data_IF_377699306067
#
_entry.id   IF_377699306067
#
_cell.length_a   1.000
_cell.length_b   1.000
_cell.length_c   1.000
_cell.angle_alpha   90.00
_cell.angle_beta   90.00
_cell.angle_gamma   90.00
#
_symmetry.space_group_name_H-M   'P 1'
#
loop_
_entity.id
_entity.type
_entity.pdbx_description
1 polymer ?
#
# COMPACT_ATOMS: atom_id res chain seq x y z
N UNK A 1 -10.31 -5.60 -48.51
CA UNK A 1 -10.16 -6.83 -49.40
C UNK A 1 -8.79 -7.40 -49.24
N UNK A 2 -7.97 -6.48 -50.23
CA UNK A 2 -6.65 -6.92 -50.31
C UNK A 2 -6.05 -6.99 -48.73
N UNK A 3 -6.37 -6.29 -47.93
CA UNK A 3 -5.26 -7.36 -46.73
C UNK A 3 -6.04 -7.76 -45.89
N UNK A 4 -7.35 -8.69 -46.04
CA UNK A 4 -7.81 -9.87 -45.74
C UNK A 4 -6.96 -11.00 -46.81
N UNK A 5 -7.09 -11.40 -48.32
CA UNK A 5 -6.00 -12.03 -48.75
C UNK A 5 -4.55 -11.89 -48.41
N UNK A 6 -4.33 -10.80 -48.64
CA UNK A 6 -2.72 -11.03 -47.96
C UNK A 6 -2.50 -11.77 -46.30
N UNK A 7 -3.44 -11.57 -45.58
CA UNK A 7 -3.14 -11.91 -44.28
C UNK A 7 -3.64 -13.86 -44.38
N UNK A 8 -4.57 -14.17 -45.20
CA UNK A 8 -4.78 -15.58 -45.61
C UNK A 8 -3.69 -16.29 -46.61
N UNK A 9 -2.94 -15.59 -47.38
CA UNK A 9 -2.27 -16.04 -48.09
C UNK A 9 -1.12 -16.18 -46.87
N UNK A 10 -0.70 -15.59 -45.86
CA UNK A 10 0.44 -15.55 -45.09
C UNK A 10 -0.09 -16.31 -43.83
N UNK A 11 -1.04 -17.00 -43.97
CA UNK A 11 -1.54 -18.57 -43.04
C UNK A 11 -1.18 -19.86 -43.56
N UNK A 12 -1.37 -19.33 -44.76
CA UNK A 12 -1.47 -21.02 -45.65
C UNK A 12 -0.06 -20.95 -46.19
N UNK A 13 1.11 -19.82 -46.13
CA UNK A 13 2.11 -20.04 -46.02
C UNK A 13 3.51 -20.40 -45.24
N UNK A 14 2.42 -20.05 -43.76
CA UNK A 14 3.57 -20.68 -42.21
C UNK A 14 3.64 -19.20 -41.90
N UNK A 15 3.90 -18.08 -42.50
CA UNK A 15 4.66 -16.86 -42.41
C UNK A 15 4.37 -16.02 -41.13
N UNK A 16 5.01 -16.76 -39.88
CA UNK A 16 4.16 -15.95 -39.01
C UNK A 16 4.40 -14.40 -38.77
N UNK A 17 5.80 -14.01 -39.25
CA UNK A 17 6.16 -12.99 -39.27
C UNK A 17 5.67 -11.85 -39.65
N UNK A 18 4.80 -12.05 -40.56
CA UNK A 18 4.27 -11.56 -41.91
C UNK A 18 2.95 -11.41 -41.19
N UNK A 19 2.40 -12.32 -40.91
CA UNK A 19 1.21 -12.26 -40.07
C UNK A 19 1.02 -11.17 -39.23
N UNK A 20 1.89 -10.98 -38.06
CA UNK A 20 1.98 -10.13 -37.18
C UNK A 20 2.25 -8.57 -37.84
N UNK A 21 3.00 -8.45 -38.76
CA UNK A 21 2.86 -6.94 -39.61
C UNK A 21 1.35 -6.64 -40.50
N UNK A 22 0.95 -7.54 -40.95
CA UNK A 22 -0.05 -7.60 -41.41
C UNK A 22 -1.79 -7.22 -40.47
N UNK A 23 -1.41 -7.81 -39.13
CA UNK A 23 -2.10 -7.87 -38.15
C UNK A 23 -2.15 -6.56 -37.48
N UNK A 24 -1.15 -5.95 -37.57
CA UNK A 24 -0.86 -4.96 -36.97
C UNK A 24 -1.42 -3.28 -38.39
N UNK A 25 -1.28 -3.44 -39.24
CA UNK A 25 -1.81 -2.72 -40.34
C UNK A 25 -3.14 -2.46 -40.38
N UNK A 26 -3.64 -4.33 -40.05
CA UNK A 26 -5.37 -3.76 -39.99
C UNK A 26 -6.07 -3.28 -39.16
N UNK A 27 -5.16 -3.83 -37.43
CA UNK A 27 -5.56 -2.86 -36.73
C UNK A 27 -5.82 -1.73 -36.69
N UNK A 28 -4.24 -0.90 -37.38
CA UNK A 28 -4.57 0.39 -37.33
C UNK A 28 -5.60 1.04 -38.62
N UNK A 29 -5.92 -0.10 -39.86
CA UNK A 29 -6.58 0.49 -40.50
C UNK A 29 -8.42 0.29 -39.51
N UNK A 30 -8.57 -0.45 -38.90
CA UNK A 30 -9.74 -0.30 -38.36
C UNK A 30 -10.31 0.50 -37.16
N UNK A 31 -9.03 0.46 -36.37
CA UNK A 31 -9.30 2.34 -35.51
C UNK A 31 -9.52 3.51 -36.60
N UNK A 32 -8.67 3.71 -37.19
CA UNK A 32 -9.35 4.98 -38.20
C UNK A 32 -10.61 4.80 -38.87
N UNK A 33 -11.14 3.65 -39.06
CA UNK A 33 -12.81 3.68 -39.72
C UNK A 33 -14.03 3.81 -38.59
N UNK A 34 -12.91 2.47 -37.02
CA UNK A 34 -13.96 3.21 -36.33
C UNK A 34 -14.13 4.76 -35.40
N UNK A 35 -13.40 4.96 -35.59
CA UNK A 35 -13.15 6.28 -34.75
C UNK A 35 -14.11 7.46 -36.08
N UNK A 36 -13.81 7.49 -37.46
CA UNK A 36 -14.23 7.93 -38.15
C UNK A 36 -16.20 7.98 -38.34
N UNK A 37 -16.77 6.90 -38.19
CA UNK A 37 -17.86 6.18 -38.04
C UNK A 37 -18.45 6.57 -36.86
N UNK A 38 -17.78 6.43 -36.06
CA UNK A 38 -18.59 6.77 -34.42
C UNK A 38 -17.01 7.06 -33.08
N UNK A 39 -17.34 8.36 -33.35
CA UNK A 39 -15.87 8.87 -32.74
C UNK A 39 -16.18 8.11 -30.93
N UNK A 40 -17.20 8.66 -30.46
CA UNK A 40 -17.47 8.56 -29.16
C UNK A 40 -17.53 7.15 -28.79
N UNK A 41 -18.98 6.39 -29.09
CA UNK A 41 -18.43 5.12 -29.13
C UNK A 41 -17.32 4.27 -28.81
N UNK A 42 -16.04 4.82 -29.78
CA UNK A 42 -15.00 4.17 -30.28
C UNK A 42 -13.62 4.63 -28.88
N UNK A 43 -14.04 5.98 -28.04
CA UNK A 43 -13.13 6.72 -27.61
C UNK A 43 -13.84 5.74 -26.27
N UNK A 44 -15.21 5.77 -26.12
CA UNK A 44 -15.26 4.45 -24.74
C UNK A 44 -15.15 3.56 -24.74
N UNK A 45 -15.21 2.16 -25.88
CA UNK A 45 -14.96 0.96 -25.45
C UNK A 45 -13.34 0.77 -25.93
N UNK A 46 -12.88 2.11 -26.25
CA UNK A 46 -11.11 1.78 -25.62
C UNK A 46 -11.17 2.08 -24.83
N UNK A 47 -11.74 3.20 -23.92
CA UNK A 47 -11.43 3.13 -22.64
C UNK A 47 -11.48 2.39 -21.61
N UNK A 48 -13.14 1.77 -22.11
CA UNK A 48 -13.25 0.36 -21.31
C UNK A 48 -12.42 -0.82 -21.20
N UNK A 49 -11.78 -0.80 -22.69
CA UNK A 49 -10.97 -1.93 -22.94
C UNK A 49 -9.57 -1.85 -21.99
N UNK A 50 -9.39 -0.48 -22.14
CA UNK A 50 -8.03 -0.22 -21.03
C UNK A 50 -7.93 -0.55 -19.75
N UNK A 51 -9.51 0.63 -19.28
CA UNK A 51 -9.58 0.15 -17.60
C UNK A 51 -9.29 -1.13 -17.60
N UNK A 52 -10.48 -1.91 -18.15
CA UNK A 52 -10.67 -3.35 -17.57
C UNK A 52 -9.60 -4.41 -17.88
N UNK A 53 -8.63 -4.05 -18.88
CA UNK A 53 -7.37 -4.80 -19.16
C UNK A 53 -6.60 -4.34 -17.95
N UNK A 54 -6.17 -3.56 -17.44
CA UNK A 54 -5.71 -2.34 -16.83
C UNK A 54 -5.97 -2.80 -15.41
N UNK A 55 -6.85 -2.76 -15.36
CA UNK A 55 -7.58 -3.18 -13.73
C UNK A 55 -7.27 -4.57 -13.68
N UNK A 56 -7.03 -5.78 -14.34
CA UNK A 56 -6.92 -7.28 -14.20
C UNK A 56 -5.39 -7.31 -13.75
N UNK A 57 -4.80 -6.56 -14.47
CA UNK A 57 -3.33 -6.23 -14.74
C UNK A 57 -3.22 -5.77 -13.31
N UNK A 58 -3.51 -4.92 -12.83
CA UNK A 58 -3.23 -3.81 -11.75
C UNK A 58 -4.09 -4.84 -10.07
N UNK A 59 -4.63 -5.32 -10.47
CA UNK A 59 -5.40 -6.35 -9.46
C UNK A 59 -4.80 -7.47 -9.20
N UNK A 60 -4.47 -8.13 -10.43
CA UNK A 60 -4.03 -9.69 -10.08
C UNK A 60 -2.96 -10.22 -9.38
N UNK A 61 -1.91 -9.35 -9.12
CA UNK A 61 -0.62 -9.56 -8.54
C UNK A 61 -1.87 -9.05 -6.94
N UNK A 62 -2.43 -8.48 -6.47
CA UNK A 62 -3.23 -8.62 -5.08
C UNK A 62 -3.11 -10.12 -4.51
N UNK A 63 -3.83 -10.65 -5.44
CA UNK A 63 -4.38 -12.29 -4.86
C UNK A 63 -2.64 -13.52 -4.49
N UNK A 64 -1.42 -13.01 -4.92
CA UNK A 64 -0.19 -13.13 -4.84
C UNK A 64 0.75 -12.41 -4.16
N UNK A 65 0.40 -11.54 -3.43
CA UNK A 65 1.13 -10.80 -2.44
C UNK A 65 1.26 -10.95 -1.36
N UNK A 66 2.28 -11.08 -1.01
CA UNK A 66 2.83 -11.23 1.15
C UNK A 66 2.99 -9.82 1.60
N UNK A 67 1.80 -8.82 1.74
CA UNK A 67 1.64 -7.87 2.47
C UNK A 67 1.03 -7.89 3.06
N UNK A 68 1.89 -7.52 4.44
CA UNK A 68 1.37 -7.01 6.21
C UNK A 68 1.88 -5.41 6.82
N UNK A 69 1.29 -5.19 7.65
CA UNK A 69 2.02 -4.34 8.72
C UNK A 69 1.64 -4.20 9.68
N UNK A 70 2.01 -3.55 10.58
CA UNK A 70 2.41 -3.16 11.70
C UNK A 70 1.88 -1.95 12.06
N UNK A 71 0.84 -2.07 12.68
CA UNK A 71 0.26 -0.92 13.60
C UNK A 71 0.23 -1.07 15.36
N UNK A 72 0.13 0.50 15.73
CA UNK A 72 0.43 0.61 17.19
C UNK A 72 0.58 1.98 17.83
N UNK A 73 0.12 2.80 19.15
CA UNK A 73 0.98 3.80 19.24
C UNK A 73 2.38 4.33 19.80
N UNK A 74 2.53 5.19 19.52
CA UNK A 74 4.40 5.16 19.64
C UNK A 74 4.75 4.73 21.03
N UNK A 75 5.88 4.04 21.31
CA UNK A 75 6.17 3.29 22.53
C UNK A 75 5.82 1.88 22.88
N UNK A 76 5.06 1.22 21.89
CA UNK A 76 4.37 -0.11 22.27
C UNK A 76 5.34 -1.00 21.92
N UNK A 77 6.61 -0.59 21.30
CA UNK A 77 7.72 -1.68 21.14
C UNK A 77 7.54 -2.37 19.65
N UNK A 78 6.49 -1.41 18.43
CA UNK A 78 6.88 -1.90 17.20
C UNK A 78 8.23 -2.12 16.64
N UNK A 79 8.96 -1.50 16.66
CA UNK A 79 10.33 -1.51 16.42
C UNK A 79 10.79 -3.14 16.77
N UNK A 80 11.06 -3.28 17.79
CA UNK A 80 11.88 -4.55 18.46
C UNK A 80 10.38 -5.43 17.96
N UNK A 81 9.52 -5.72 18.24
CA UNK A 81 8.39 -6.70 17.61
C UNK A 81 8.59 -6.67 15.93
N UNK A 82 9.03 -6.16 15.40
CA UNK A 82 9.36 -5.88 13.99
C UNK A 82 11.13 -6.72 13.35
N UNK A 83 11.60 -6.40 13.99
CA UNK A 83 13.10 -7.00 13.84
C UNK A 83 12.70 -8.30 14.82
N UNK A 84 12.22 -8.58 15.76
CA UNK A 84 12.34 -9.77 15.78
C UNK A 84 11.39 -10.91 14.93
N UNK A 85 10.36 -10.27 14.50
CA UNK A 85 9.16 -11.17 13.64
C UNK A 85 10.03 -10.98 11.77
N UNK A 86 11.07 -9.93 11.88
CA UNK A 86 12.06 -10.50 10.22
C UNK A 86 12.60 -11.47 10.73
N UNK A 87 13.32 -11.44 11.44
CA UNK A 87 14.54 -12.32 11.82
C UNK A 87 13.89 -13.90 11.87
N UNK A 88 12.60 -13.97 12.22
CA UNK A 88 11.79 -15.13 11.86
C UNK A 88 11.21 -15.73 10.74
N UNK A 89 10.79 -14.65 10.27
CA UNK A 89 10.60 -15.12 8.72
C UNK A 89 11.85 -15.24 7.62
N UNK A 90 12.86 -14.63 7.82
CA UNK A 90 14.23 -15.05 7.92
C UNK A 90 14.61 -16.14 7.69
N UNK A 91 14.51 -16.56 9.01
CA UNK A 91 14.87 -17.68 9.33
C UNK A 91 14.23 -19.07 8.20
N UNK A 92 12.59 -18.80 8.39
CA UNK A 92 12.07 -20.16 7.93
C UNK A 92 11.45 -19.57 6.49
N UNK A 93 11.75 -18.89 5.83
CA UNK A 93 12.03 -18.69 4.33
C UNK A 93 13.06 -18.29 3.44
N UNK A 94 14.57 -18.16 3.93
CA UNK A 94 15.82 -17.94 3.63
C UNK A 94 16.60 -19.36 3.65
N UNK A 95 16.38 -19.73 2.05
CA UNK A 95 17.72 -20.61 2.25
C UNK A 95 19.12 -19.87 1.89
N UNK A 96 18.77 -18.93 1.88
CA UNK A 96 20.28 -18.40 1.11
C UNK A 96 20.52 -16.96 2.02
N UNK A 97 21.56 -16.52 2.71
CA UNK A 97 21.77 -15.47 3.55
C UNK A 97 21.42 -13.86 2.28
N UNK A 98 21.94 -14.22 1.33
CA UNK A 98 21.88 -13.19 0.64
C UNK A 98 20.72 -12.69 -0.17
N UNK A 99 19.81 -13.12 -0.12
CA UNK A 99 18.18 -13.31 -0.58
C UNK A 99 17.76 -12.15 0.66
N UNK A 100 17.22 -10.86 0.38
CA UNK A 100 16.26 -10.16 1.08
C UNK A 100 14.71 -10.17 1.07
N UNK A 101 14.24 -11.09 1.63
CA UNK A 101 12.89 -11.46 1.72
C UNK A 101 11.53 -10.87 1.82
N UNK A 102 12.56 -9.56 2.89
CA UNK A 102 11.58 -9.00 3.33
C UNK A 102 11.55 -7.17 3.34
N UNK A 103 10.88 -6.69 2.51
CA UNK A 103 10.88 -5.38 2.24
C UNK A 103 10.19 -4.45 2.97
N UNK A 104 11.30 -3.65 3.93
CA UNK A 104 9.78 -2.69 4.79
C UNK A 104 10.33 -1.26 4.16
N UNK A 105 8.56 -0.90 4.51
CA UNK A 105 8.20 0.74 3.83
C UNK A 105 7.81 0.89 5.18
N UNK A 106 7.75 2.41 5.84
CA UNK A 106 7.73 2.89 7.43
C UNK A 106 6.21 3.66 6.14
N UNK A 107 5.48 3.31 7.12
CA UNK A 107 4.07 4.52 6.70
C UNK A 107 3.42 4.41 5.45
N UNK A 108 3.99 4.89 4.44
CA UNK A 108 3.61 5.08 3.17
C UNK A 108 4.46 4.52 2.03
N UNK A 109 4.60 3.97 1.16
CA UNK A 109 4.78 3.51 -0.22
C UNK A 109 6.19 4.45 -0.50
N UNK A 110 6.29 5.94 -0.42
CA UNK A 110 7.13 6.99 -0.16
C UNK A 110 7.29 7.23 -1.99
N UNK A 111 6.29 6.59 -3.00
CA UNK A 111 6.30 7.07 -4.29
C UNK A 111 6.73 8.53 -4.75
N UNK A 112 5.96 9.11 -3.90
CA UNK A 112 5.87 10.67 -4.04
C UNK A 112 6.72 11.12 -2.99
N UNK A 113 7.33 12.62 -3.24
CA UNK A 113 8.22 13.24 -2.09
C UNK A 113 7.23 13.46 -0.80
N UNK A 114 8.16 13.91 0.12
CA UNK A 114 7.78 14.33 1.52
C UNK A 114 6.77 15.27 0.89
N UNK A 115 6.08 15.74 1.56
CA UNK A 115 5.23 16.95 1.42
C UNK A 115 6.13 18.10 2.52
N UNK A 116 6.92 17.86 3.25
CA UNK A 116 8.15 18.60 3.84
C UNK A 116 8.61 19.13 3.11
N UNK A 117 9.39 18.21 2.09
CA UNK A 117 10.47 18.87 1.68
C UNK A 117 10.03 19.19 0.34
N UNK A 118 8.82 19.21 -0.75
CA UNK A 118 8.10 20.02 -1.23
C UNK A 118 8.39 21.25 -1.25
N UNK A 119 7.49 21.72 0.36
CA UNK A 119 7.58 23.07 0.94
C UNK A 119 8.68 23.63 1.01
N UNK A 120 9.77 23.13 1.21
CA UNK A 120 11.53 23.63 1.20
C UNK A 120 11.45 24.06 -0.10
N UNK A 121 11.64 23.20 -1.09
CA UNK A 121 11.92 22.85 -1.97
C UNK A 121 11.25 24.62 -2.89
N UNK A 122 10.21 24.54 -2.41
CA UNK A 122 8.82 25.93 -3.23
C UNK A 122 9.48 27.29 -2.27
N UNK A 123 10.09 26.81 -1.51
CA UNK A 123 10.64 28.63 -0.70
C UNK A 123 9.41 28.49 0.62
N UNK A 124 8.43 28.09 1.22
CA UNK A 124 7.56 28.57 1.65
C UNK A 124 7.54 28.36 3.32
N UNK A 125 9.00 27.28 3.62
CA UNK A 125 9.08 27.43 4.75
C UNK A 125 10.87 26.58 4.89
N UNK A 126 11.24 27.70 6.34
CA UNK A 126 12.15 27.68 6.55
C UNK A 126 12.48 26.00 7.41
N UNK A 127 13.50 25.30 7.06
CA UNK A 127 13.87 24.35 8.01
C UNK A 127 13.89 24.65 9.06
N UNK A 128 12.94 23.53 10.06
CA UNK A 128 13.04 23.31 11.77
C UNK A 128 13.65 22.53 11.86
N UNK A 129 14.86 22.87 12.06
CA UNK A 129 16.06 21.28 12.59
C UNK A 129 15.69 20.84 13.37
N UNK A 130 15.38 21.23 14.43
CA UNK A 130 14.69 20.15 15.80
C UNK A 130 13.14 20.07 15.50
N UNK A 131 12.59 19.13 14.12
CA UNK A 131 11.70 18.18 14.16
C UNK A 131 11.88 16.90 14.38
N UNK A 132 11.82 16.88 15.63
CA UNK A 132 11.98 15.48 16.61
C UNK A 132 10.51 15.07 17.07
N UNK A 133 9.40 16.04 17.13
CA UNK A 133 8.18 15.57 17.93
C UNK A 133 6.91 15.69 16.88
N UNK A 134 6.80 14.87 15.99
CA UNK A 134 5.89 14.69 14.87
C UNK A 134 4.07 16.03 15.51
N UNK A 135 3.87 15.68 16.96
CA UNK A 135 2.48 15.74 17.34
C UNK A 135 2.98 17.44 17.76
N UNK A 136 3.55 18.31 17.93
CA UNK A 136 4.02 19.65 18.23
C UNK A 136 3.20 20.55 17.11
N UNK A 137 2.94 20.08 15.93
CA UNK A 137 2.83 21.21 14.84
C UNK A 137 1.12 20.90 14.97
N UNK A 138 0.78 22.75 14.66
CA UNK A 138 -0.54 22.93 14.28
C UNK A 138 -1.34 21.90 13.55
N UNK A 139 -2.62 21.59 13.36
CA UNK A 139 -3.35 21.10 12.10
C UNK A 139 -3.09 22.06 11.04
N UNK A 140 -3.07 21.32 10.35
CA UNK A 140 -3.21 22.23 8.87
C UNK A 140 -4.95 22.50 9.05
N UNK A 141 -5.18 23.66 7.85
CA UNK A 141 -6.56 23.77 7.44
C UNK A 141 -7.06 23.12 6.88
N UNK A 142 -8.99 23.10 7.24
CA UNK A 142 -9.11 21.69 6.58
C UNK A 142 -9.33 21.98 4.55
N UNK A 143 -8.85 22.90 3.97
CA UNK A 143 -8.55 22.74 2.49
C UNK A 143 -6.95 21.48 2.28
N UNK A 144 -6.27 22.31 3.19
CA UNK A 144 -4.58 22.14 3.29
C UNK A 144 -4.53 20.74 3.81
N UNK A 145 -5.54 20.22 4.64
CA UNK A 145 -5.96 18.72 4.95
C UNK A 145 -6.63 17.91 4.18
N UNK A 146 -7.43 18.50 3.00
CA UNK A 146 -7.94 17.50 2.25
C UNK A 146 -6.96 17.60 1.00
N UNK A 147 -6.12 18.01 0.98
CA UNK A 147 -5.33 18.40 -0.49
C UNK A 147 -3.80 17.39 0.08
N UNK A 148 -3.71 17.04 1.70
CA UNK A 148 -3.03 16.39 2.00
C UNK A 148 -3.32 14.57 2.20
N UNK A 149 -4.52 14.53 2.35
CA UNK A 149 -5.01 13.02 2.69
C UNK A 149 -5.19 12.69 0.88
N UNK A 150 -5.39 13.62 -0.01
CA UNK A 150 -5.57 12.67 -1.43
C UNK A 150 -3.85 12.83 -2.05
N UNK A 151 -3.39 13.79 -1.63
CA UNK A 151 -1.18 13.16 -2.02
C UNK A 151 -1.40 12.31 -0.95
N UNK A 152 -1.68 11.80 -0.17
CA UNK A 152 -1.22 10.25 0.58
C UNK A 152 -1.92 9.37 -0.01
N UNK A 153 -3.58 9.28 -0.62
CA UNK A 153 -3.83 8.30 -1.01
C UNK A 153 -3.83 8.06 -2.54
N UNK A 154 -3.21 9.08 -3.37
CA UNK A 154 -2.46 9.12 -4.54
C UNK A 154 -1.18 7.84 -4.31
N UNK A 155 -0.18 8.35 -3.63
CA UNK A 155 1.05 7.54 -2.79
C UNK A 155 0.68 6.53 -2.63
N UNK A 156 -0.47 6.11 -1.90
CA UNK A 156 -0.66 4.60 -1.61
C UNK A 156 -1.07 4.03 -2.65
N UNK A 157 -2.18 4.57 -3.44
CA UNK A 157 -2.63 3.83 -4.98
C UNK A 157 -1.52 3.69 -5.74
N UNK A 158 -0.75 4.62 -5.87
CA UNK A 158 0.11 4.36 -7.40
C UNK A 158 1.27 3.59 -6.56
N UNK A 159 2.06 3.58 -5.40
CA UNK A 159 2.92 3.32 -4.60
C UNK A 159 3.03 1.45 -4.37
N UNK A 160 1.55 1.43 -3.49
CA UNK A 160 1.74 0.10 -3.48
C UNK A 160 1.23 -0.72 -4.60
N UNK A 161 0.62 0.37 -5.48
CA UNK A 161 0.82 -0.96 -6.57
C UNK A 161 2.35 -1.10 -7.58
N UNK A 162 2.95 -0.28 -7.81
CA UNK A 162 3.85 -0.32 -8.34
C UNK A 162 5.12 -1.30 -7.26
N UNK A 163 5.26 -1.06 -6.20
CA UNK A 163 6.20 -1.61 -5.29
C UNK A 163 6.11 -2.84 -5.13
N UNK A 164 4.62 -3.48 -4.16
CA UNK A 164 3.87 -4.17 -4.22
C UNK A 164 4.18 -5.66 -5.29
N UNK A 165 3.49 -4.73 -6.72
CA UNK A 165 3.61 -5.26 -7.89
C UNK A 165 5.65 -6.17 -7.60
N UNK A 166 6.13 -4.88 -7.75
CA UNK A 166 7.73 -5.96 -7.71
C UNK A 166 8.05 -6.61 -6.54
N UNK A 167 7.61 -6.48 -5.15
CA UNK A 167 7.59 -7.53 -4.54
C UNK A 167 7.34 -8.88 -5.22
N UNK A 168 6.13 -9.23 -5.14
CA UNK A 168 5.22 -10.29 -5.79
C UNK A 168 6.56 -10.60 -6.79
N UNK A 169 6.99 -9.99 -7.79
CA UNK A 169 7.59 -10.86 -9.19
C UNK A 169 8.85 -11.66 -8.83
N UNK A 170 9.63 -10.68 -7.32
CA UNK A 170 10.82 -11.20 -6.63
C UNK A 170 10.52 -12.33 -5.47
N UNK A 171 8.82 -12.47 -5.14
CA UNK A 171 8.79 -13.46 -4.29
C UNK A 171 9.28 -12.66 -2.50
N UNK A 172 9.40 -11.90 -2.53
CA UNK A 172 8.92 -11.03 -1.58
C UNK A 172 8.23 -10.26 -0.26
N UNK A 173 8.16 -10.48 0.63
CA UNK A 173 7.36 -9.70 1.65
C UNK A 173 6.98 -8.27 1.75
N UNK A 174 6.03 -7.93 1.27
CA UNK A 174 5.85 -6.14 1.56
C UNK A 174 5.66 -6.00 2.70
N UNK A 175 6.52 -5.63 3.64
CA UNK A 175 5.91 -5.42 5.27
C UNK A 175 6.12 -3.58 5.66
N UNK A 176 5.00 -3.51 6.26
CA UNK A 176 4.67 -1.60 6.44
C UNK A 176 4.47 -1.84 8.27
N UNK A 177 5.73 -0.72 8.36
CA UNK A 177 5.64 -0.26 9.22
C UNK A 177 4.69 1.49 9.52
N UNK A 178 3.66 0.78 9.89
CA UNK A 178 2.63 1.01 10.21
C UNK A 178 1.60 1.56 8.76
N UNK A 179 0.66 1.94 9.24
CA UNK A 179 -0.07 2.08 7.59
C UNK A 179 -1.50 3.20 7.23
N UNK A 180 -1.97 3.21 6.59
CA UNK A 180 -2.84 4.14 6.50
C UNK A 180 -4.21 4.02 7.48
N UNK A 181 -4.30 3.17 8.02
CA UNK A 181 -4.90 3.49 9.24
C UNK A 181 -4.86 4.45 10.07
N UNK A 182 -3.22 4.21 10.89
CA UNK A 182 -3.13 5.70 11.27
C UNK A 182 -3.60 7.29 11.00
N UNK A 183 -4.46 7.10 10.02
CA UNK A 183 -5.19 8.40 9.39
C UNK A 183 -5.68 8.67 10.38
N UNK A 184 -6.82 7.24 10.36
CA UNK A 184 -8.11 6.98 11.76
C UNK A 184 -7.72 7.56 12.69
N UNK A 185 -6.66 7.06 13.45
CA UNK A 185 -6.31 6.82 15.49
C UNK A 185 -5.51 8.04 15.27
N UNK A 186 -3.94 8.71 14.34
CA UNK A 186 -2.97 9.34 14.81
C UNK A 186 -3.42 10.50 13.89
N UNK A 187 -4.21 10.93 13.30
CA UNK A 187 -4.47 12.27 12.64
C UNK A 187 -3.30 13.73 13.04
N UNK A 188 -3.13 13.54 14.04
CA UNK A 188 -1.97 14.66 14.69
C UNK A 188 -0.99 14.17 14.09
N UNK A 189 -0.58 13.22 14.02
CA UNK A 189 0.87 12.93 13.59
C UNK A 189 0.83 12.78 11.97
N UNK A 190 -0.27 13.42 10.65
CA UNK A 190 -0.07 14.03 9.62
C UNK A 190 -0.66 15.19 9.55
N UNK A 191 -0.96 15.85 10.51
CA UNK A 191 -1.84 17.23 10.80
C UNK A 191 -3.02 17.09 10.01
N UNK A 192 -3.89 15.88 10.10
CA UNK A 192 -5.29 16.44 9.16
C UNK A 192 -6.57 17.01 10.33
N UNK A 193 -6.48 18.05 9.92
CA UNK A 193 -7.53 18.81 10.49
C UNK A 193 -9.15 18.14 9.66
N UNK A 194 -9.54 16.63 9.53
CA UNK A 194 -10.68 16.24 8.51
C UNK A 194 -11.98 15.48 9.74
N UNK A 195 -12.87 15.70 9.29
CA UNK A 195 -14.15 14.86 10.01
C UNK A 195 -13.69 13.17 9.76
N UNK A 196 -13.98 12.38 10.75
CA UNK A 196 -13.70 11.27 11.02
C UNK A 196 -14.01 10.17 9.90
N UNK A 197 -15.40 10.80 8.72
CA UNK A 197 -16.05 10.08 8.40
C UNK A 197 -15.24 10.26 6.88
N UNK A 198 -14.65 11.28 6.19
CA UNK A 198 -14.08 11.61 5.39
C UNK A 198 -12.73 10.67 5.48
N UNK A 199 -11.69 11.04 6.30
CA UNK A 199 -10.30 10.29 6.90
C UNK A 199 -10.84 8.44 6.71
N UNK A 200 -11.88 8.18 6.99
CA UNK A 200 -12.72 6.40 6.87
C UNK A 200 -12.99 6.48 5.21
N UNK A 201 -13.60 7.61 4.60
CA UNK A 201 -13.82 6.98 3.14
C UNK A 201 -12.44 7.11 2.39
N UNK A 202 -11.02 7.84 2.38
CA UNK A 202 -10.04 7.79 2.16
C UNK A 202 -9.66 6.58 2.78
N UNK A 203 -8.98 6.29 3.27
CA UNK A 203 -8.59 4.89 3.69
C UNK A 203 -9.13 3.81 3.21
N UNK A 204 -10.88 3.28 3.18
CA UNK A 204 -11.11 2.57 2.47
C UNK A 204 -10.97 2.37 1.17
N UNK A 205 -10.84 3.88 0.61
CA UNK A 205 -10.31 3.75 -0.81
C UNK A 205 -8.83 3.01 -1.25
N UNK A 206 -7.66 3.48 0.09
CA UNK A 206 -6.87 2.96 -0.24
C UNK A 206 -6.64 1.36 -0.30
N UNK A 207 -4.86 1.15 -1.01
CA UNK A 207 -5.28 -0.52 -1.21
C UNK A 207 -5.10 -0.93 0.27
N UNK A 208 -5.30 -2.37 0.20
CA UNK A 208 -4.76 -2.86 1.94
C UNK A 208 -3.81 -4.26 1.68
N UNK A 209 -2.87 -3.91 2.82
CA UNK A 209 -2.22 -4.83 3.07
C UNK A 209 -2.84 -6.41 3.46
N UNK A 210 -2.60 -8.09 3.37
CA UNK A 210 -3.60 -8.68 3.43
C UNK A 210 -3.66 -9.09 5.20
N UNK A 211 -2.76 -9.03 5.76
CA UNK A 211 -2.44 -8.95 7.34
C UNK A 211 -2.15 -7.72 7.90
N UNK A 212 -2.83 -6.97 8.95
CA UNK A 212 -2.75 -6.33 10.08
C UNK A 212 -2.37 -6.76 11.02
N UNK A 213 -1.32 -6.48 12.20
CA UNK A 213 -0.89 -7.02 12.99
C UNK A 213 -1.20 -5.21 14.00
N UNK A 214 -1.66 -5.60 14.54
CA UNK A 214 -2.05 -4.60 15.90
C UNK A 214 -1.21 -5.19 17.04
N UNK A 215 -0.30 -4.32 17.75
CA UNK A 215 0.10 -4.53 18.75
C UNK A 215 -0.53 -3.71 19.89
N UNK A 216 -1.19 -4.55 21.09
CA UNK A 216 -1.74 -4.41 22.04
C UNK A 216 -1.26 -4.03 23.38
N UNK A 217 -1.04 -2.83 23.77
CA UNK A 217 -0.59 -2.71 25.01
C UNK A 217 -1.14 -2.08 25.73
N UNK A 218 -1.04 -2.31 27.50
CA UNK A 218 -1.44 -1.14 28.23
C UNK A 218 -0.91 -0.02 28.30
N UNK A 219 -1.97 1.22 28.03
CA UNK A 219 -1.54 2.26 28.02
C UNK A 219 -0.49 3.01 29.22
N UNK A 220 -0.49 2.62 30.16
CA UNK A 220 0.36 2.84 31.18
C UNK A 220 1.58 2.35 30.98
N UNK A 221 2.01 0.91 30.72
CA UNK A 221 3.21 0.46 30.24
C UNK A 221 3.67 1.25 28.83
N UNK A 222 2.73 2.23 28.06
CA UNK A 222 3.30 2.69 26.66
C UNK A 222 3.33 3.46 26.99
N UNK A 223 2.84 4.95 27.97
CA UNK A 223 3.36 5.87 28.57
C UNK A 223 5.07 5.66 29.29
N UNK A 224 4.83 4.71 30.19
CA UNK A 224 6.23 4.25 30.98
C UNK A 224 7.46 3.92 29.87
N UNK A 225 7.34 3.41 28.74
CA UNK A 225 8.14 3.19 27.49
C UNK A 225 8.88 4.52 26.81
N UNK A 226 7.59 5.53 26.45
CA UNK A 226 7.89 6.51 25.87
C UNK A 226 6.80 7.86 26.17
N UNK A 227 7.69 8.80 26.65
CA UNK A 227 6.54 10.00 26.84
C UNK A 227 6.06 11.10 25.92
N UNK A 228 6.05 10.33 24.71
CA UNK A 228 5.81 11.24 23.70
C UNK A 228 4.31 11.59 23.51
N UNK A 229 3.15 10.83 23.74
CA UNK A 229 2.15 10.87 23.74
C UNK A 229 1.30 10.99 25.30
N UNK A 230 0.43 11.77 25.59
CA UNK A 230 -0.28 11.70 27.04
C UNK A 230 -0.89 10.56 27.29
N UNK A 231 -1.49 10.18 28.06
CA UNK A 231 -1.81 8.86 28.70
C UNK A 231 -3.33 8.73 27.73
N UNK A 232 -4.21 9.29 27.90
CA UNK A 232 -5.33 9.57 27.37
C UNK A 232 -4.82 9.23 25.47
N UNK A 233 -4.11 9.99 25.04
CA UNK A 233 -4.44 10.28 23.84
C UNK A 233 -4.03 8.73 23.40
N UNK A 234 -3.21 8.07 24.31
CA UNK A 234 -2.54 6.88 24.15
C UNK A 234 -4.12 5.65 23.83
N UNK A 235 -4.49 5.81 24.85
CA UNK A 235 -6.06 5.22 25.20
C UNK A 235 -6.74 5.61 24.28
N UNK A 236 -7.20 6.71 23.78
CA UNK A 236 -7.70 6.84 22.38
C UNK A 236 -7.68 6.28 21.62
N UNK A 237 -5.90 6.28 21.14
CA UNK A 237 -5.47 5.83 19.99
C UNK A 237 -6.09 3.75 19.78
N UNK A 238 -5.73 3.36 21.09
CA UNK A 238 -6.15 2.19 21.36
C UNK A 238 -7.79 1.59 21.11
N UNK A 239 -8.11 2.60 21.82
CA UNK A 239 -9.60 2.25 21.39
C UNK A 239 -10.42 2.48 19.80
N UNK A 240 -9.70 2.86 19.26
CA UNK A 240 -9.66 3.36 17.70
C UNK A 240 -8.78 2.16 16.92
N UNK A 241 -7.78 1.28 17.42
CA UNK A 241 -7.61 0.51 16.80
C UNK A 241 -7.95 -0.73 16.99
N UNK A 242 -8.37 -0.97 18.34
CA UNK A 242 -9.53 -2.09 18.63
C UNK A 242 -10.50 -2.47 17.99
N UNK A 243 -11.38 -1.56 17.60
CA UNK A 243 -12.66 -1.04 16.45
C UNK A 243 -12.17 -1.50 15.57
N UNK A 244 -11.13 -0.83 14.68
CA UNK A 244 -11.12 -1.13 13.39
C UNK A 244 -10.64 -3.48 13.40
N UNK A 245 -9.75 -3.59 14.43
CA UNK A 245 -9.46 -4.71 14.91
C UNK A 245 -10.80 -5.53 14.79
N UNK A 246 -11.46 -5.33 15.65
CA UNK A 246 -13.40 -5.81 15.32
C UNK A 246 -13.89 -5.82 14.33
N UNK A 247 -13.63 -4.98 13.37
CA UNK A 247 -14.12 -4.60 11.86
C UNK A 247 -13.76 -5.59 10.91
N UNK A 248 -12.52 -5.88 10.93
CA UNK A 248 -11.76 -6.47 9.50
C UNK A 248 -11.30 -7.62 10.17
N UNK A 249 -11.84 -8.61 9.02
CA UNK A 249 -11.12 -9.98 9.47
C UNK A 249 -9.48 -10.23 9.11
N UNK A 250 -9.11 -8.63 8.57
CA UNK A 250 -7.53 -9.14 8.06
C UNK A 250 -6.83 -8.75 9.36
N UNK A 251 -7.65 -8.23 10.27
CA UNK A 251 -6.55 -7.45 11.79
C UNK A 251 -6.52 -8.93 12.89
N UNK A 252 -5.43 -8.73 13.48
CA UNK A 252 -4.45 -10.19 14.54
C UNK A 252 -3.46 -8.89 15.66
N UNK A 253 -4.98 -8.75 16.52
CA UNK A 253 -4.27 -8.16 17.87
C UNK A 253 -3.00 -9.25 18.60
N UNK A 254 -2.23 -8.63 18.76
CA UNK A 254 -0.75 -9.28 19.69
C UNK A 254 -0.79 -8.97 20.71
N UNK A 255 -0.88 -9.16 21.94
CA UNK A 255 -0.07 -8.70 23.24
C UNK A 255 0.96 -8.19 23.31
N UNK A 256 1.45 -7.08 23.30
CA UNK A 256 2.65 -6.26 23.48
C UNK A 256 2.79 -5.85 24.88
N UNK A 257 1.83 -7.00 26.05
CA UNK A 257 2.70 -6.67 27.26
C UNK A 257 4.16 -7.53 27.31
N UNK A 258 3.76 -8.38 26.62
CA UNK A 258 4.27 -9.94 26.39
C UNK A 258 5.68 -9.91 26.03
N UNK A 259 7.15 -10.46 25.78
CA UNK A 259 8.42 -10.28 25.42
C UNK A 259 7.83 -10.47 23.87
N UNK A 260 8.99 -9.62 22.88
CA UNK A 260 8.07 -9.03 21.31
C UNK A 260 8.21 -10.60 20.52
N UNK A 261 9.34 -11.67 21.21
CA UNK A 261 9.72 -12.74 20.42
C UNK A 261 8.59 -13.55 20.82
N UNK A 262 7.72 -13.58 21.75
CA UNK A 262 6.33 -14.47 22.08
C UNK A 262 5.23 -14.02 21.14
N UNK A 263 5.05 -12.48 20.91
CA UNK A 263 4.02 -11.88 19.87
C UNK A 263 4.85 -12.09 18.50
N UNK A 264 5.72 -12.07 18.31
CA UNK A 264 6.54 -12.67 16.71
C UNK A 264 6.34 -13.71 16.44
N UNK A 265 6.52 -14.90 17.05
CA UNK A 265 5.97 -16.30 17.09
C UNK A 265 4.94 -16.51 16.19
N UNK A 266 3.75 -15.73 17.04
CA UNK A 266 2.40 -15.57 17.08
C UNK A 266 1.45 -15.10 15.36
N UNK A 267 2.55 -13.95 15.75
CA UNK A 267 2.30 -13.28 13.88
C UNK A 267 2.94 -14.42 12.73
N UNK A 268 3.88 -14.93 13.01
CA UNK A 268 4.79 -15.82 12.19
C UNK A 268 4.03 -17.32 11.83
N UNK A 269 3.15 -17.56 12.70
CA UNK A 269 2.32 -18.53 12.50
C UNK A 269 0.82 -18.02 11.87
N UNK A 270 0.32 -16.95 11.83
CA UNK A 270 -0.34 -16.27 11.13
C UNK A 270 0.20 -16.22 9.59
N UNK A 271 1.22 -15.66 9.35
CA UNK A 271 2.03 -15.57 8.63
C UNK A 271 1.87 -16.93 7.45
N UNK A 272 2.62 -17.94 8.16
CA UNK A 272 2.48 -19.28 7.55
C UNK A 272 1.14 -19.91 7.39
N UNK A 273 0.07 -19.47 8.00
CA UNK A 273 -1.28 -19.78 7.86
C UNK A 273 -1.66 -19.27 6.05
N UNK A 274 -1.80 -17.57 6.55
CA UNK A 274 -2.07 -16.90 5.54
C UNK A 274 -1.47 -17.02 4.12
N UNK A 275 -0.50 -17.09 4.15
CA UNK A 275 0.85 -17.76 3.16
C UNK A 275 1.16 -18.13 2.10
N UNK A 276 1.36 -19.78 3.40
CA UNK A 276 1.82 -21.08 2.79
C UNK A 276 0.50 -21.86 2.22
N UNK A 277 -0.95 -21.62 2.38
CA UNK A 277 -1.97 -22.63 2.10
C UNK A 277 -2.02 -22.67 1.01
N UNK A 278 -1.40 -22.02 0.20
CA UNK A 278 -1.69 -21.45 -1.07
C UNK A 278 -0.56 -22.73 -2.09
N UNK A 279 0.21 -23.20 -1.85
CA UNK A 279 1.34 -24.03 -2.61
C UNK A 279 0.66 -25.67 -2.67
#
# INVERSE_FOLDING_TARGET
DYLAEDILASIESRRFDDMLLLSNKLTKALRKFAFAKRPLKTISLVAAFYITKGSKVIFRYKKYSKSFSVIAPDGSGKTTFLEKLLEEIDFFFVNDKSDNRCHVYHFRPNLLPNLGAIGENVGIKEQDKNFTNPHRSKPAGGLSSFVRISYYWLDYVLGYNLYVRQDVQFDRFSVFDRYSYDLIADPARTRLDLPLWVRKLFVKLMPHPKVVFYLDADPTVVFGRKQELQLDEIARQQIVYRALAETHDRFFSLDANRPAEKSANEALQVILDKFTKRL
#
